data_IF_450920844014
#
_entry.id   IF_450920844014
#
_cell.length_a   1.000
_cell.length_b   1.000
_cell.length_c   1.000
_cell.angle_alpha   90.00
_cell.angle_beta   90.00
_cell.angle_gamma   90.00
#
_symmetry.space_group_name_H-M   'P 1'
#
loop_
_entity.id
_entity.type
_entity.pdbx_description
1 polymer ?
#
# COMPACT_ATOMS: atom_id res chain seq x y z
N UNK A 1 -8.53 55.54 35.19
CA UNK A 1 -7.82 54.01 34.99
C UNK A 1 -7.91 53.63 33.21
N UNK A 2 -7.18 54.32 32.53
CA UNK A 2 -6.84 54.05 31.03
C UNK A 2 -6.87 52.38 30.95
N UNK A 3 -7.40 51.57 30.62
CA UNK A 3 -7.52 50.46 30.69
C UNK A 3 -6.81 49.94 29.34
N UNK A 4 -6.50 49.04 29.39
CA UNK A 4 -5.20 48.56 28.15
C UNK A 4 -5.87 48.22 27.18
N UNK A 5 -6.12 49.31 25.71
CA UNK A 5 -6.69 49.28 24.24
C UNK A 5 -5.49 48.37 23.33
N UNK A 6 -4.73 47.94 24.09
CA UNK A 6 -3.33 46.85 23.34
C UNK A 6 -3.96 45.50 23.49
N UNK A 7 -3.66 45.34 24.75
CA UNK A 7 -4.17 43.70 25.23
C UNK A 7 -4.95 43.03 24.45
N UNK A 8 -6.44 43.56 24.12
CA UNK A 8 -7.81 43.39 23.42
C UNK A 8 -7.12 42.98 21.90
N UNK A 9 -6.33 43.83 21.22
CA UNK A 9 -5.94 43.58 20.09
C UNK A 9 -4.45 42.18 19.48
N UNK A 10 -4.36 42.52 20.76
CA UNK A 10 -3.34 41.17 21.14
C UNK A 10 -4.12 39.70 21.34
N UNK A 11 -4.87 39.87 21.88
CA UNK A 11 -5.94 38.33 22.21
C UNK A 11 -7.10 38.33 20.96
N UNK A 12 -7.28 39.44 20.00
CA UNK A 12 -8.26 39.06 19.13
C UNK A 12 -7.09 38.39 18.01
N UNK A 13 -5.85 38.62 17.73
CA UNK A 13 -4.68 38.47 17.02
C UNK A 13 -4.60 36.85 16.90
N UNK A 14 -4.35 36.22 18.07
CA UNK A 14 -4.22 35.06 18.65
C UNK A 14 -5.62 34.25 18.68
N UNK A 15 -6.42 35.12 19.00
CA UNK A 15 -7.91 33.73 18.51
C UNK A 15 -8.24 33.64 17.12
N UNK A 16 -7.52 34.60 16.07
CA UNK A 16 -7.76 34.55 14.45
C UNK A 16 -6.71 33.14 14.63
N UNK A 17 -5.66 33.47 14.93
CA UNK A 17 -4.04 32.48 14.24
C UNK A 17 -5.36 30.86 14.79
N UNK A 18 -5.70 31.08 16.18
CA UNK A 18 -6.08 29.75 16.98
C UNK A 18 -7.11 29.09 15.77
N UNK A 19 -8.07 29.89 15.45
CA UNK A 19 -9.17 29.42 14.26
C UNK A 19 -8.42 28.92 13.42
N UNK A 20 -7.09 29.95 12.70
CA UNK A 20 -7.34 29.22 11.60
C UNK A 20 -6.20 27.73 11.57
N UNK A 21 -4.90 27.85 12.52
CA UNK A 21 -4.54 26.18 13.15
C UNK A 21 -5.98 25.29 13.35
N UNK A 22 -7.14 25.69 13.87
CA UNK A 22 -7.90 24.43 14.31
C UNK A 22 -8.87 24.60 12.95
N UNK A 23 -8.97 25.09 12.29
CA UNK A 23 -9.30 25.02 10.58
C UNK A 23 -8.22 24.28 9.97
N UNK A 24 -7.06 24.45 10.03
CA UNK A 24 -6.23 23.91 8.93
C UNK A 24 -6.17 22.27 9.57
N UNK A 25 -6.23 21.92 11.12
CA UNK A 25 -6.39 20.45 11.43
C UNK A 25 -7.70 19.99 11.10
N UNK A 26 -8.83 20.62 11.04
CA UNK A 26 -9.87 20.20 10.79
C UNK A 26 -9.93 19.86 9.26
N UNK A 27 -9.39 20.53 8.29
CA UNK A 27 -9.32 20.26 6.98
C UNK A 27 -8.78 19.15 6.68
N UNK A 28 -7.08 19.05 6.96
CA UNK A 28 -6.07 17.89 7.02
C UNK A 28 -6.90 16.83 7.76
N UNK A 29 -7.88 16.47 9.06
CA UNK A 29 -8.71 15.46 9.19
C UNK A 29 -10.20 14.91 8.17
N UNK A 30 -10.58 16.01 7.91
CA UNK A 30 -11.88 15.52 6.63
C UNK A 30 -10.88 15.05 5.33
N UNK A 31 -9.73 15.64 5.23
CA UNK A 31 -9.11 15.31 3.84
C UNK A 31 -8.68 13.87 4.06
N UNK A 32 -8.10 13.34 5.41
CA UNK A 32 -7.28 11.88 5.85
C UNK A 32 -8.47 11.29 6.10
N UNK A 33 -9.81 11.90 6.23
CA UNK A 33 -11.02 10.83 6.43
C UNK A 33 -11.51 10.58 4.99
N UNK A 34 -11.83 11.69 3.93
CA UNK A 34 -12.04 11.13 2.51
C UNK A 34 -11.14 10.44 1.61
N UNK A 35 -9.74 10.49 1.99
CA UNK A 35 -8.85 9.38 1.77
C UNK A 35 -8.91 7.73 2.31
N UNK A 36 -9.06 7.69 3.37
CA UNK A 36 -9.45 6.04 4.15
C UNK A 36 -11.01 5.78 3.83
N UNK A 37 -11.88 6.27 3.76
CA UNK A 37 -13.51 5.93 3.04
C UNK A 37 -13.05 5.54 1.62
N UNK A 38 -12.15 5.58 0.93
CA UNK A 38 -11.69 4.90 -0.45
C UNK A 38 -11.29 4.08 -0.51
N UNK A 39 -10.48 3.52 0.26
CA UNK A 39 -10.29 2.17 0.74
C UNK A 39 -11.18 1.08 0.75
N UNK A 40 -10.92 0.46 -0.12
CA UNK A 40 -12.01 -0.90 -0.32
C UNK A 40 -11.09 -1.80 0.44
N UNK A 41 -11.76 -2.11 1.80
CA UNK A 41 -11.53 -3.40 2.57
C UNK A 41 -12.30 -4.93 1.79
N UNK A 42 -11.25 -6.03 1.31
CA UNK A 42 -12.17 -6.93 1.77
C UNK A 42 -12.10 -8.02 2.88
N UNK A 43 -13.34 -8.32 2.95
CA UNK A 43 -13.43 -9.23 3.83
C UNK A 43 -12.63 -10.70 3.47
N UNK A 44 -11.49 -11.29 4.65
CA UNK A 44 -10.44 -12.53 4.37
C UNK A 44 -11.07 -13.55 5.46
N UNK A 45 -11.17 -14.41 4.90
CA UNK A 45 -11.49 -15.50 6.14
C UNK A 45 -9.81 -16.05 6.66
N UNK A 46 -9.69 -15.40 7.82
CA UNK A 46 -8.60 -15.38 8.53
C UNK A 46 -8.38 -17.00 8.94
N UNK A 47 -9.29 -17.59 9.36
CA UNK A 47 -8.76 -19.14 9.23
C UNK A 47 -9.06 -19.86 8.26
N UNK A 48 -8.87 -19.78 7.42
CA UNK A 48 -8.53 -19.95 5.71
C UNK A 48 -7.28 -19.33 5.22
N UNK A 49 -6.20 -19.11 5.70
CA UNK A 49 -5.18 -18.19 5.58
C UNK A 49 -3.66 -19.59 4.98
N UNK A 50 -4.28 -20.89 5.19
CA UNK A 50 -2.84 -21.39 4.84
C UNK A 50 -1.88 -21.37 5.68
N UNK A 51 -2.01 -20.52 6.66
CA UNK A 51 -1.09 -20.75 8.01
C UNK A 51 -0.65 -22.37 8.51
N UNK A 52 0.93 -22.88 8.47
CA UNK A 52 1.21 -23.99 8.99
C UNK A 52 0.94 -23.85 10.36
N UNK A 53 0.02 -25.18 11.66
CA UNK A 53 0.50 -24.38 13.08
C UNK A 53 1.58 -24.72 13.76
N UNK A 54 2.18 -25.76 13.32
CA UNK A 54 3.74 -25.54 13.65
C UNK A 54 4.76 -24.13 13.31
N UNK A 55 4.41 -23.49 12.08
CA UNK A 55 4.75 -22.14 11.22
C UNK A 55 4.59 -21.30 12.80
N UNK A 56 2.89 -20.64 12.75
CA UNK A 56 2.43 -20.18 13.60
C UNK A 56 2.96 -19.88 14.97
N UNK A 57 3.02 -21.38 15.64
CA UNK A 57 3.45 -21.43 17.08
C UNK A 57 5.25 -20.82 17.19
N UNK A 58 5.78 -21.47 16.05
CA UNK A 58 7.23 -20.65 15.98
C UNK A 58 7.20 -18.88 15.94
N UNK A 59 6.24 -18.38 15.00
CA UNK A 59 6.46 -17.10 14.61
C UNK A 59 5.44 -16.52 16.00
N UNK A 60 4.95 -17.12 16.49
CA UNK A 60 4.05 -16.68 17.99
C UNK A 60 5.21 -15.72 18.61
N UNK A 61 6.52 -15.97 18.74
CA UNK A 61 7.44 -15.54 19.69
C UNK A 61 8.26 -14.53 19.25
N UNK A 62 7.91 -14.12 17.82
CA UNK A 62 7.95 -12.97 17.43
C UNK A 62 6.86 -11.80 17.15
N UNK A 63 6.37 -11.72 18.24
CA UNK A 63 4.71 -10.71 17.88
C UNK A 63 5.23 -9.13 17.81
N UNK A 64 6.51 -8.53 18.43
CA UNK A 64 6.79 -8.07 17.33
C UNK A 64 7.11 -7.47 15.95
N UNK A 65 7.14 -8.50 15.22
CA UNK A 65 7.51 -8.27 13.58
C UNK A 65 6.22 -8.72 13.29
N UNK A 66 5.89 -7.33 12.25
CA UNK A 66 4.24 -7.44 11.28
C UNK A 66 4.61 -7.93 10.10
N UNK A 67 4.13 -9.00 9.43
CA UNK A 67 4.49 -9.26 7.39
C UNK A 67 3.20 -8.88 7.33
N UNK A 68 3.22 -7.90 6.22
CA UNK A 68 2.41 -7.65 5.11
C UNK A 68 2.22 -7.75 3.82
N UNK A 69 1.34 -8.83 3.51
CA UNK A 69 1.57 -8.81 1.92
C UNK A 69 1.36 -7.39 0.80
N UNK A 70 1.79 -6.97 0.01
CA UNK A 70 1.85 -6.22 -1.03
C UNK A 70 1.67 -6.09 -2.47
N UNK A 71 0.57 -6.20 -2.88
CA UNK A 71 0.29 -6.84 -3.89
C UNK A 71 0.37 -5.28 -5.46
N UNK A 72 0.85 -5.50 -6.41
CA UNK A 72 0.65 -4.53 -7.63
C UNK A 72 -0.33 -5.44 -8.64
N UNK A 73 -1.81 -4.94 -9.09
CA UNK A 73 -2.29 -5.98 -9.23
C UNK A 73 -2.68 -5.34 -10.63
N UNK A 74 -2.17 -5.71 -12.05
CA UNK A 74 -2.62 -4.91 -13.34
C UNK A 74 -4.17 -5.82 -13.87
N UNK A 75 -5.30 -4.74 -12.69
CA UNK A 75 -6.53 -4.70 -12.89
C UNK A 75 -7.62 -3.15 -13.33
N UNK A 76 -8.39 -3.14 -13.97
CA UNK A 76 -9.04 -2.55 -14.15
C UNK A 76 -9.93 -2.27 -13.12
N UNK A 77 -10.87 -1.49 -13.15
CA UNK A 77 -11.85 -1.43 -12.02
C UNK A 77 -12.85 -2.26 -12.42
N UNK A 78 -12.76 -3.53 -10.95
CA UNK A 78 -13.83 -4.48 -11.27
C UNK A 78 -13.64 -5.99 -11.67
N UNK A 79 -12.06 -5.90 -12.47
CA UNK A 79 -11.29 -6.84 -12.32
C UNK A 79 -10.30 -7.18 -11.32
N UNK A 80 -10.45 -8.59 -10.91
CA UNK A 80 -9.48 -9.55 -9.83
C UNK A 80 -7.90 -9.12 -10.64
N UNK A 81 -7.71 -9.17 -12.03
CA UNK A 81 -6.57 -9.16 -12.72
C UNK A 81 -5.52 -10.36 -11.49
N UNK A 82 -4.04 -9.92 -12.20
CA UNK A 82 -2.56 -10.78 -11.56
C UNK A 82 -1.98 -9.84 -10.70
N UNK A 83 -1.63 -10.68 -9.81
CA UNK A 83 -0.46 -9.81 -9.18
C UNK A 83 0.63 -9.79 -9.45
N UNK A 84 1.51 -8.57 -10.46
CA UNK A 84 2.52 -8.51 -11.37
C UNK A 84 3.68 -8.40 -10.60
N UNK A 85 3.65 -7.30 -9.62
CA UNK A 85 4.10 -6.92 -8.32
C UNK A 85 3.93 -7.89 -6.85
N UNK A 86 4.78 -8.22 -6.38
CA UNK A 86 4.40 -9.20 -5.34
C UNK A 86 5.42 -8.76 -4.23
N UNK A 87 5.08 -7.96 -3.33
CA UNK A 87 6.35 -7.96 -1.71
C UNK A 87 5.62 -8.27 -0.62
N UNK A 88 6.76 -8.37 0.48
CA UNK A 88 6.36 -8.74 1.93
C UNK A 88 7.39 -7.53 2.92
N UNK A 89 6.20 -6.37 3.48
CA UNK A 89 6.69 -5.54 4.17
C UNK A 89 6.50 -6.60 5.81
N UNK A 90 8.07 -5.97 6.23
CA UNK A 90 8.48 -6.44 7.42
C UNK A 90 8.57 -5.55 8.28
N UNK A 91 7.79 -5.33 9.02
CA UNK A 91 7.75 -4.04 10.53
C UNK A 91 8.29 -5.03 11.30
N UNK A 92 9.77 -4.56 11.88
CA UNK A 92 10.60 -4.99 12.92
C UNK A 92 10.41 -4.02 13.66
N UNK A 93 9.30 -4.35 14.95
CA UNK A 93 9.34 -3.12 15.95
C UNK A 93 10.52 -3.05 16.94
N UNK A 94 11.26 -4.48 16.98
CA UNK A 94 12.19 -4.77 18.06
C UNK A 94 13.47 -3.64 17.78
N UNK A 95 13.69 -3.59 16.21
CA UNK A 95 14.94 -2.99 16.18
C UNK A 95 14.98 -1.81 15.13
N UNK A 96 13.38 -1.44 15.48
CA UNK A 96 12.94 -0.05 14.42
C UNK A 96 13.64 -0.25 13.14
N UNK A 97 13.46 -0.94 12.52
CA UNK A 97 13.32 -1.68 10.92
C UNK A 97 11.97 -1.61 10.30
N UNK A 98 12.40 -1.20 8.73
CA UNK A 98 11.08 -1.76 7.45
C UNK A 98 11.81 -2.21 6.77
N UNK A 99 11.60 -3.36 6.42
CA UNK A 99 12.24 -4.27 5.56
C UNK A 99 11.23 -4.75 4.35
N UNK A 100 11.59 -4.56 3.16
CA UNK A 100 10.93 -5.19 1.78
C UNK A 100 11.35 -6.20 1.25
N UNK A 101 10.57 -7.75 1.08
CA UNK A 101 11.46 -9.11 0.23
C UNK A 101 10.19 -9.12 -1.08
N UNK A 102 10.71 -8.35 -1.92
CA UNK A 102 10.34 -9.01 -3.26
C UNK A 102 10.22 -10.38 -3.56
N UNK A 103 8.91 -11.03 -4.38
CA UNK A 103 9.15 -12.24 -4.43
C UNK A 103 8.53 -12.37 -5.88
N UNK A 104 9.43 -13.10 -6.21
CA UNK A 104 9.42 -13.09 -7.91
C UNK A 104 8.04 -13.49 -8.16
N UNK A 105 7.35 -12.89 -9.36
CA UNK A 105 5.93 -13.48 -9.90
C UNK A 105 5.58 -14.74 -10.33
N UNK A 106 6.95 -15.17 -11.16
CA UNK A 106 6.55 -16.52 -11.62
C UNK A 106 7.34 -17.88 -11.36
N UNK A 107 7.23 -17.46 -10.03
CA UNK A 107 7.81 -18.90 -9.00
C UNK A 107 6.87 -20.10 -8.79
N UNK A 108 7.56 -20.56 -9.02
CA UNK A 108 6.62 -22.15 -9.18
C UNK A 108 6.59 -22.41 -8.10
N UNK A 109 5.40 -22.66 -7.37
CA UNK A 109 4.67 -22.70 -6.01
C UNK A 109 3.04 -23.70 -6.11
N UNK A 110 3.31 -24.15 -4.97
CA UNK A 110 1.86 -24.87 -4.78
C UNK A 110 0.85 -24.19 -4.30
N UNK A 111 -0.04 -24.26 -5.58
CA UNK A 111 -1.57 -23.00 -5.19
C UNK A 111 -2.35 -23.79 -4.37
N UNK A 112 -3.20 -23.82 -3.28
CA UNK A 112 -3.91 -24.48 -2.84
C UNK A 112 -5.47 -25.07 -3.46
N UNK A 113 -5.62 -25.61 -3.73
CA UNK A 113 -7.04 -26.25 -4.40
C UNK A 113 -6.91 -26.54 -5.99
N UNK A 114 -5.62 -26.05 -6.31
CA UNK A 114 -4.99 -26.36 -7.78
C UNK A 114 -3.57 -27.32 -7.90
N UNK A 115 -3.27 -27.01 -9.37
CA UNK A 115 -1.51 -27.88 -9.18
C UNK A 115 -1.14 -26.65 -9.06
N UNK A 116 0.48 -26.87 -8.94
CA UNK A 116 1.43 -26.10 -8.84
C UNK A 116 2.06 -25.35 -10.47
N UNK A 117 1.72 -23.78 -9.70
CA UNK A 117 1.85 -22.97 -10.93
C UNK A 117 2.55 -21.57 -10.38
N UNK A 118 2.91 -20.80 -11.53
CA UNK A 118 3.28 -19.24 -11.21
C UNK A 118 2.78 -18.76 -10.18
N UNK A 119 3.24 -17.85 -9.33
CA UNK A 119 2.83 -17.27 -8.02
C UNK A 119 1.30 -16.12 -7.91
N UNK A 120 1.76 -15.58 -9.06
CA UNK A 120 0.94 -14.75 -9.67
C UNK A 120 -1.05 -15.03 -9.94
N UNK A 121 -0.48 -16.28 -10.51
CA UNK A 121 -2.06 -16.78 -10.73
C UNK A 121 -2.67 -16.94 -9.60
N UNK A 122 -2.56 -17.32 -8.38
CA UNK A 122 -2.61 -17.42 -7.00
C UNK A 122 -3.89 -16.54 -6.81
N UNK A 123 -3.54 -14.77 -7.53
CA UNK A 123 -4.25 -14.27 -7.11
C UNK A 123 -5.37 -13.82 -8.50
N UNK A 124 -4.97 -14.24 -9.41
CA UNK A 124 -6.19 -14.49 -10.53
C UNK A 124 -7.44 -15.18 -10.33
N UNK A 125 -6.60 -16.21 -9.77
CA UNK A 125 -7.41 -17.37 -9.09
C UNK A 125 -8.83 -17.59 -8.28
N UNK A 126 -8.06 -16.62 -7.14
CA UNK A 126 -8.68 -16.19 -5.33
C UNK A 126 -8.84 -15.08 -4.87
N UNK A 127 -7.88 -14.19 -5.68
CA UNK A 127 -8.08 -12.85 -5.43
C UNK A 127 -6.39 -13.10 -4.54
N UNK A 128 -7.26 -12.09 -3.42
CA UNK A 128 -5.58 -11.68 -2.02
C UNK A 128 -5.51 -12.73 -1.01
N UNK A 129 -6.63 -13.29 -0.55
CA UNK A 129 -6.88 -14.58 0.56
C UNK A 129 -6.13 -15.74 -0.34
N UNK A 130 -6.64 -16.45 -2.01
CA UNK A 130 -5.96 -16.93 -2.30
C UNK A 130 -3.97 -16.76 -2.72
N UNK A 131 -3.85 -15.88 -2.98
CA UNK A 131 -2.24 -15.46 -3.24
C UNK A 131 -1.33 -15.39 -1.46
N UNK A 132 -2.40 -15.40 -0.52
CA UNK A 132 -1.63 -15.22 0.98
C UNK A 132 -1.29 -16.53 1.35
N UNK A 133 -2.71 -17.27 1.35
CA UNK A 133 -2.77 -18.94 1.33
C UNK A 133 -1.80 -19.28 0.56
N UNK A 134 -1.15 -19.08 -0.51
CA UNK A 134 -0.11 -19.27 -1.44
C UNK A 134 1.29 -18.77 -0.54
N UNK A 135 1.63 -17.71 -0.52
CA UNK A 135 3.22 -17.40 0.23
C UNK A 135 2.98 -17.74 1.44
N UNK A 136 1.57 -18.15 2.54
CA UNK A 136 1.69 -18.85 4.21
C UNK A 136 2.19 -20.55 3.36
N UNK A 137 1.88 -20.94 2.49
CA UNK A 137 2.35 -22.40 2.60
C UNK A 137 3.51 -22.61 1.66
N UNK A 138 4.04 -21.96 1.08
CA UNK A 138 5.84 -22.17 0.26
C UNK A 138 6.79 -21.74 1.19
N UNK A 139 6.57 -20.47 1.75
CA UNK A 139 7.18 -19.82 2.63
C UNK A 139 7.49 -19.64 4.01
N UNK A 140 6.65 -20.82 4.79
CA UNK A 140 6.65 -20.68 6.32
C UNK A 140 6.09 -19.46 6.86
N UNK A 141 5.23 -18.83 6.07
CA UNK A 141 4.87 -17.48 6.93
C UNK A 141 3.61 -17.47 7.74
N UNK A 142 2.78 -16.75 8.61
CA UNK A 142 1.75 -16.26 9.18
C UNK A 142 1.08 -14.72 8.11
N UNK A 143 1.38 -14.55 7.34
CA UNK A 143 0.87 -13.46 6.95
C UNK A 143 -0.99 -13.37 7.05
N UNK A 144 -1.15 -12.29 7.73
CA UNK A 144 -3.00 -12.21 7.66
C UNK A 144 -2.95 -10.69 7.30
N UNK A 145 -2.40 -9.64 6.76
CA UNK A 145 -3.06 -8.82 6.29
C UNK A 145 -2.06 -8.57 4.60
N UNK A 146 -2.93 -7.32 3.81
CA UNK A 146 -2.33 -7.24 2.74
C UNK A 146 -2.66 -5.66 2.32
N UNK A 147 -2.25 -5.66 1.21
CA UNK A 147 -2.63 -4.10 0.81
C UNK A 147 -2.54 -4.35 -0.68
N UNK A 148 -2.96 -3.93 -1.36
CA UNK A 148 -3.55 -4.18 -3.31
C UNK A 148 -3.50 -2.95 -3.85
N UNK A 149 -2.71 -2.36 -4.57
CA UNK A 149 -2.67 -1.11 -5.42
C UNK A 149 -2.70 -1.95 -6.88
N UNK A 150 -3.82 -0.89 -7.76
CA UNK A 150 -3.78 -1.03 -9.29
C UNK A 150 -2.95 0.17 -9.81
N UNK A 151 -2.83 0.19 -11.32
CA UNK A 151 -1.95 1.37 -12.31
C UNK A 151 -3.05 3.00 -11.37
N UNK A 152 -3.95 2.91 -11.74
CA UNK A 152 -4.56 4.09 -11.28
C UNK A 152 -4.88 4.45 -9.75
N UNK A 153 -4.68 3.40 -8.53
CA UNK A 153 -4.46 3.93 -7.65
C UNK A 153 -3.34 4.08 -7.72
N UNK A 154 -1.68 3.66 -8.01
CA UNK A 154 -0.61 4.20 -7.58
C UNK A 154 -0.21 5.54 -8.30
N UNK A 155 -0.77 5.46 -9.41
CA UNK A 155 -0.68 7.01 -10.03
C UNK A 155 -1.08 8.26 -9.37
N UNK A 156 -2.48 7.92 -8.59
CA UNK A 156 -3.13 8.87 -7.38
C UNK A 156 -2.23 9.05 -6.30
N UNK A 157 -1.59 7.81 -5.67
CA UNK A 157 -0.64 7.99 -4.68
C UNK A 157 0.84 8.73 -4.64
N UNK A 158 1.42 8.36 -6.48
CA UNK A 158 2.77 9.35 -6.53
C UNK A 158 2.25 11.18 -6.73
N UNK A 159 0.84 11.06 -6.96
CA UNK A 159 0.69 12.69 -7.53
C UNK A 159 0.22 13.46 -6.17
N UNK A 160 -0.07 12.83 -5.24
CA UNK A 160 -0.48 13.21 -3.88
C UNK A 160 0.72 13.38 -3.10
N UNK A 161 2.17 12.42 -3.46
CA UNK A 161 2.84 12.64 -2.91
C UNK A 161 3.90 13.81 -3.47
N UNK A 162 3.33 14.32 -4.51
CA UNK A 162 4.24 15.56 -5.32
C UNK A 162 5.43 14.73 -6.24
N UNK A 163 5.69 13.63 -6.71
CA UNK A 163 5.92 13.01 -7.47
C UNK A 163 7.25 12.15 -6.64
N UNK A 164 8.08 11.43 -7.71
CA UNK A 164 8.94 10.64 -6.84
C UNK A 164 9.93 10.52 -7.68
N UNK A 165 11.36 10.99 -7.19
CA UNK A 165 12.30 10.91 -7.96
C UNK A 165 13.01 9.41 -7.98
N UNK A 166 13.58 9.68 -9.57
CA UNK A 166 13.93 7.84 -9.90
C UNK A 166 14.82 7.91 -10.37
N UNK A 167 16.23 7.63 -9.94
CA UNK A 167 17.14 7.24 -10.70
C UNK A 167 17.50 6.73 -12.65
N UNK A 168 17.23 7.48 -13.44
CA UNK A 168 17.38 6.54 -14.97
C UNK A 168 18.46 6.62 -15.42
N UNK A 169 19.22 5.55 -16.10
CA UNK A 169 20.01 5.15 -16.73
C UNK A 169 20.26 5.70 -17.90
N UNK A 170 21.56 5.79 -18.72
CA UNK A 170 21.79 6.42 -20.21
C UNK A 170 20.66 5.21 -21.45
N UNK A 171 20.77 3.55 -20.91
CA UNK A 171 20.17 3.35 -21.57
C UNK A 171 18.48 2.88 -21.44
N UNK A 172 18.23 3.62 -20.15
CA UNK A 172 16.93 3.69 -20.47
C UNK A 172 15.95 4.96 -20.61
N UNK A 173 16.68 6.07 -21.22
CA UNK A 173 16.51 7.21 -21.35
C UNK A 173 15.46 7.07 -23.30
N UNK A 174 15.95 6.40 -23.77
CA UNK A 174 15.39 6.38 -25.09
C UNK A 174 13.44 5.64 -25.12
N UNK A 175 13.85 4.79 -24.02
CA UNK A 175 12.41 4.12 -23.83
C UNK A 175 11.28 4.75 -23.01
N UNK A 176 11.79 5.68 -22.02
CA UNK A 176 11.05 6.62 -21.29
C UNK A 176 10.31 7.65 -21.90
N UNK A 177 11.61 8.07 -23.02
CA UNK A 177 10.75 9.29 -23.84
C UNK A 177 9.95 8.86 -25.06
N UNK A 178 10.19 7.30 -25.48
CA UNK A 178 9.20 7.06 -26.40
C UNK A 178 8.02 6.66 -25.56
N UNK A 179 7.72 6.20 -24.16
CA UNK A 179 6.89 6.09 -23.35
C UNK A 179 6.54 7.37 -22.98
N UNK A 180 6.68 8.30 -23.01
CA UNK A 180 6.01 9.86 -22.39
C UNK A 180 5.81 10.44 -24.01
N UNK A 181 6.04 10.29 -25.47
CA UNK A 181 5.47 10.41 -26.25
C UNK A 181 4.71 9.53 -26.61
N UNK A 182 4.53 8.22 -26.37
CA UNK A 182 3.01 7.45 -26.48
C UNK A 182 1.58 8.13 -25.69
N UNK A 183 2.18 8.17 -24.30
CA UNK A 183 0.90 8.70 -23.65
C UNK A 183 0.43 9.86 -23.80
N UNK A 184 1.59 11.18 -24.37
CA UNK A 184 1.17 12.47 -24.86
C UNK A 184 0.36 12.67 -25.79
N UNK A 185 0.38 11.09 -26.78
CA UNK A 185 0.27 11.12 -28.06
C UNK A 185 -1.69 10.72 -27.52
N UNK A 186 -2.05 9.69 -26.52
CA UNK A 186 -3.21 9.52 -25.92
C UNK A 186 -4.04 10.33 -25.19
N UNK A 187 -3.52 11.80 -24.53
CA UNK A 187 -3.81 12.64 -23.94
C UNK A 187 -4.11 13.76 -24.63
N UNK A 188 -4.14 14.31 -25.90
CA UNK A 188 -3.70 15.22 -26.81
C UNK A 188 -5.15 14.63 -27.75
N UNK A 189 -6.37 14.69 -26.95
CA UNK A 189 -7.56 14.82 -27.81
C UNK A 189 -8.15 15.86 -26.67
#
# INVERSE_FOLDING_TARGET
MKKGKGKNKILIGVLVVFIIILGGIGAAAVYGYSVFDKIKTVDIDTEDLGIDPETDKKLSGYSNIENIALFGVDAEQGDVGRSDSIMILTLDKNNNKVKLTSIMRDSYVNIIGRSKDKLNHAYAYGGAQLAMQTLNNNFDLNIKDFASVNFSGLQKIIDILGGVEVTITQDEIPHMANYVNSINSFTNE
#
